data_IF_263607377632
#
_entry.id   IF_263607377632
#
_cell.length_a   1.000
_cell.length_b   1.000
_cell.length_c   1.000
_cell.angle_alpha   90.00
_cell.angle_beta   90.00
_cell.angle_gamma   90.00
#
_symmetry.space_group_name_H-M   'P 1'
#
loop_
_entity.id
_entity.type
_entity.pdbx_description
1 polymer ?
#
# COMPACT_ATOMS: atom_id res chain seq x y z
N UNK A 1 -4.97 -20.34 -33.31
CA UNK A 1 -6.00 -19.51 -32.82
C UNK A 1 -6.73 -19.64 -31.47
N UNK A 2 -7.30 -20.64 -31.25
CA UNK A 2 -7.68 -21.38 -29.72
C UNK A 2 -6.13 -21.16 -28.62
N UNK A 3 -5.03 -21.46 -28.67
CA UNK A 3 -4.37 -21.45 -27.84
C UNK A 3 -3.91 -20.15 -27.64
N UNK A 4 -4.41 -18.80 -28.95
CA UNK A 4 -4.04 -17.71 -28.54
C UNK A 4 -5.48 -16.59 -27.24
N UNK A 5 -6.69 -17.44 -27.26
CA UNK A 5 -7.86 -17.04 -27.15
C UNK A 5 -7.58 -17.43 -25.19
N UNK A 6 -7.22 -18.57 -25.36
CA UNK A 6 -7.39 -19.12 -23.97
C UNK A 6 -5.94 -18.88 -23.16
N UNK A 7 -4.64 -18.31 -23.96
CA UNK A 7 -3.62 -17.54 -23.14
C UNK A 7 -3.99 -16.07 -22.40
N UNK A 8 -5.22 -15.50 -23.32
CA UNK A 8 -5.84 -14.38 -23.12
C UNK A 8 -6.30 -14.15 -22.18
N UNK A 9 -7.44 -15.42 -21.98
CA UNK A 9 -8.40 -15.51 -21.33
C UNK A 9 -7.70 -15.62 -19.94
N UNK A 10 -6.96 -16.34 -19.75
CA UNK A 10 -5.95 -16.93 -18.49
C UNK A 10 -5.50 -15.57 -17.78
N UNK A 11 -5.17 -15.02 -18.74
CA UNK A 11 -4.27 -13.47 -18.71
C UNK A 11 -4.90 -12.94 -17.55
N UNK A 12 -6.22 -12.30 -18.47
CA UNK A 12 -7.23 -11.42 -17.61
C UNK A 12 -7.95 -11.96 -16.68
N UNK A 13 -7.73 -13.40 -16.42
CA UNK A 13 -8.92 -13.75 -15.16
C UNK A 13 -7.45 -13.21 -14.29
N UNK A 14 -6.60 -13.88 -14.06
CA UNK A 14 -5.37 -13.64 -13.33
C UNK A 14 -5.05 -12.01 -12.63
N UNK A 15 -5.18 -11.34 -14.07
CA UNK A 15 -5.28 -9.73 -14.06
C UNK A 15 -6.18 -9.24 -12.97
N UNK A 16 -7.63 -10.12 -12.81
CA UNK A 16 -8.93 -9.56 -12.30
C UNK A 16 -8.22 -10.14 -11.02
N UNK A 17 -7.91 -11.19 -10.52
CA UNK A 17 -7.61 -11.83 -9.17
C UNK A 17 -6.41 -10.77 -8.66
N UNK A 18 -5.57 -10.54 -9.20
CA UNK A 18 -4.36 -9.21 -8.63
C UNK A 18 -5.11 -8.17 -8.25
N UNK A 19 -5.82 -7.70 -9.56
CA UNK A 19 -6.32 -6.69 -9.11
C UNK A 19 -7.30 -6.63 -7.86
N UNK A 20 -8.27 -7.46 -8.02
CA UNK A 20 -9.06 -7.55 -6.56
C UNK A 20 -8.22 -7.58 -5.34
N UNK A 21 -6.98 -8.90 -5.35
CA UNK A 21 -6.37 -8.58 -4.42
C UNK A 21 -5.55 -7.36 -4.04
N UNK A 22 -5.43 -6.84 -4.71
CA UNK A 22 -4.53 -5.49 -4.63
C UNK A 22 -5.72 -4.73 -4.09
N UNK A 23 -7.04 -4.38 -4.47
CA UNK A 23 -7.66 -3.66 -4.01
C UNK A 23 -8.25 -3.79 -2.48
N UNK A 24 -8.29 -5.20 -1.98
CA UNK A 24 -8.80 -5.74 -0.97
C UNK A 24 -7.39 -5.66 0.27
N UNK A 25 -6.11 -5.46 0.02
CA UNK A 25 -4.98 -5.35 0.78
C UNK A 25 -5.06 -4.02 1.27
N UNK A 26 -5.00 -2.91 0.10
CA UNK A 26 -5.62 -1.32 0.22
C UNK A 26 -6.43 -1.00 1.37
N UNK A 27 -7.52 -1.99 0.99
CA UNK A 27 -8.70 -1.19 1.79
C UNK A 27 -8.06 -1.78 3.86
N UNK A 28 -7.55 -3.21 3.62
CA UNK A 28 -7.32 -3.85 5.14
C UNK A 28 -6.28 -2.15 5.50
N UNK A 29 -5.54 -2.24 4.93
CA UNK A 29 -4.80 -1.10 5.05
C UNK A 29 -5.35 0.36 5.28
N UNK A 30 -6.25 0.71 4.46
CA UNK A 30 -6.85 1.98 5.12
C UNK A 30 -8.20 1.75 6.37
N UNK A 31 -8.27 0.74 6.49
CA UNK A 31 -9.32 0.71 7.81
C UNK A 31 -8.09 0.73 9.08
N UNK A 32 -7.50 -0.06 8.93
CA UNK A 32 -6.12 -0.13 10.24
C UNK A 32 -5.46 1.11 10.41
N UNK A 33 -5.48 2.30 9.19
CA UNK A 33 -4.84 3.29 9.13
C UNK A 33 -6.01 4.57 10.27
N UNK A 34 -7.44 4.41 9.86
CA UNK A 34 -8.60 4.96 10.02
C UNK A 34 -8.81 4.81 11.48
N UNK A 35 -8.72 3.34 12.11
CA UNK A 35 -8.56 2.77 13.56
C UNK A 35 -7.99 3.69 14.59
N UNK A 36 -6.47 3.40 14.06
CA UNK A 36 -5.49 4.43 14.84
C UNK A 36 -5.36 5.57 14.69
N UNK A 37 -6.90 6.51 14.16
CA UNK A 37 -6.29 7.96 13.98
C UNK A 37 -6.17 8.87 13.24
N UNK A 38 -5.14 7.98 12.11
CA UNK A 38 -4.54 8.39 11.03
C UNK A 38 -5.48 8.36 9.65
N UNK A 39 -4.80 10.36 8.97
CA UNK A 39 -5.94 10.46 7.55
C UNK A 39 -5.07 10.04 6.97
N UNK A 40 -5.93 8.82 5.85
CA UNK A 40 -5.66 7.80 5.02
C UNK A 40 -5.76 8.18 4.05
N UNK A 41 -5.23 8.11 3.03
CA UNK A 41 -5.11 8.50 1.08
C UNK A 41 -4.72 7.15 0.49
N UNK A 42 -5.95 6.73 -0.98
CA UNK A 42 -4.82 6.38 -1.84
C UNK A 42 -5.01 7.16 -3.23
N UNK A 43 -4.09 6.70 -4.31
CA UNK A 43 -4.34 7.13 -5.56
C UNK A 43 -5.65 7.11 -6.26
N UNK A 44 -5.98 7.94 -7.07
CA UNK A 44 -6.98 8.50 -7.76
C UNK A 44 -7.57 7.44 -8.69
N UNK A 45 -6.69 6.73 -9.13
CA UNK A 45 -7.02 5.69 -10.37
C UNK A 45 -7.86 4.47 -9.43
N UNK A 46 -7.46 4.12 -8.17
CA UNK A 46 -7.95 2.86 -7.13
C UNK A 46 -8.91 3.72 -6.67
N UNK A 47 -9.48 5.12 -6.42
CA UNK A 47 -11.03 4.85 -5.51
C UNK A 47 -12.04 4.12 -5.70
N UNK A 48 -12.50 4.07 -7.64
CA UNK A 48 -13.31 2.92 -7.81
C UNK A 48 -13.61 2.08 -7.61
N UNK A 49 -12.19 1.14 -7.42
CA UNK A 49 -11.44 -0.35 -7.12
C UNK A 49 -12.72 -0.82 -5.63
N UNK A 50 -12.91 -1.72 -5.82
CA UNK A 50 -13.87 -2.30 -4.87
C UNK A 50 -13.22 -3.04 -3.72
N UNK A 51 -13.30 -2.35 -2.60
CA UNK A 51 -13.09 -3.67 -1.29
C UNK A 51 -14.08 -3.83 -0.54
N UNK A 52 -14.36 -5.30 -1.02
CA UNK A 52 -15.73 -5.90 -0.40
C UNK A 52 -16.72 -5.18 -1.22
N UNK A 53 -17.69 -4.42 -0.56
CA UNK A 53 -18.78 -4.17 -0.97
C UNK A 53 -18.78 -2.65 -0.79
N UNK A 54 -17.55 -2.06 -0.60
CA UNK A 54 -17.64 -0.61 -0.85
C UNK A 54 -16.70 -0.27 -1.31
N UNK A 55 -16.45 1.39 -2.31
CA UNK A 55 -15.61 1.55 -3.34
C UNK A 55 -14.19 1.88 -2.46
N UNK A 56 -12.76 2.05 -2.83
CA UNK A 56 -11.65 2.41 -1.60
C UNK A 56 -11.86 3.54 -1.95
N UNK A 57 -12.40 4.34 -2.16
CA UNK A 57 -12.54 5.53 -2.12
C UNK A 57 -13.70 6.58 -1.60
N UNK A 58 -14.47 5.73 -0.93
CA UNK A 58 -15.41 5.78 0.15
C UNK A 58 -15.15 4.80 1.70
N UNK A 59 -13.76 4.08 1.73
CA UNK A 59 -12.92 4.02 2.86
C UNK A 59 -12.03 4.82 3.14
N UNK A 60 -11.31 5.64 2.57
CA UNK A 60 -10.36 6.47 2.30
C UNK A 60 -10.92 7.89 3.28
N UNK A 61 -9.90 8.24 4.18
CA UNK A 61 -10.43 9.59 5.00
C UNK A 61 -10.03 10.98 4.21
N UNK A 62 -9.30 10.97 2.88
CA UNK A 62 -8.80 11.71 2.07
C UNK A 62 -9.19 11.79 0.55
N UNK A 63 -9.88 12.47 0.17
CA UNK A 63 -10.33 12.63 -1.05
C UNK A 63 -9.24 13.05 -2.50
N UNK A 64 -8.30 13.86 -1.58
CA UNK A 64 -6.94 14.28 -2.16
C UNK A 64 -5.47 14.47 -1.20
N UNK A 65 -4.56 14.02 -1.82
CA UNK A 65 -3.61 14.31 -0.91
C UNK A 65 -3.38 15.58 -0.48
N UNK A 66 -2.69 15.36 0.64
CA UNK A 66 -2.31 17.27 1.55
C UNK A 66 -1.13 17.77 0.56
N UNK A 67 -1.26 18.89 0.87
CA UNK A 67 -0.12 19.90 -0.18
C UNK A 67 1.00 19.90 1.53
N UNK A 68 1.90 18.81 1.24
CA UNK A 68 2.49 18.05 2.83
C UNK A 68 3.89 19.28 2.47
N UNK A 69 4.72 19.43 0.90
CA UNK A 69 5.65 19.79 0.44
C UNK A 69 5.61 20.46 -0.90
N UNK A 70 6.47 20.26 -1.61
CA UNK A 70 6.54 20.85 -3.41
C UNK A 70 5.56 19.96 -3.81
N UNK A 71 5.25 20.66 -4.84
CA UNK A 71 4.07 19.49 -5.86
C UNK A 71 5.35 18.33 -6.63
N UNK A 72 6.44 18.58 -7.00
CA UNK A 72 6.73 17.25 -7.58
C UNK A 72 6.71 16.23 -6.81
N UNK A 73 7.29 16.47 -5.62
CA UNK A 73 7.14 15.48 -4.41
C UNK A 73 6.07 15.22 -4.06
N UNK A 74 4.82 15.48 -4.06
CA UNK A 74 3.48 15.32 -3.88
C UNK A 74 2.85 14.54 -5.70
N UNK A 75 3.96 14.95 -6.29
CA UNK A 75 3.10 13.95 -7.43
C UNK A 75 4.14 12.33 -7.17
N UNK A 76 5.24 12.57 -6.44
CA UNK A 76 5.85 11.11 -6.44
C UNK A 76 5.05 10.70 -5.56
N UNK A 77 4.48 11.03 -4.10
CA UNK A 77 4.00 10.36 -3.62
C UNK A 77 2.60 9.68 -3.83
N UNK A 78 1.91 10.85 -4.85
CA UNK A 78 0.44 10.40 -5.42
C UNK A 78 0.40 8.93 -6.11
N UNK A 79 1.64 8.43 -6.72
CA UNK A 79 1.78 7.22 -7.16
C UNK A 79 1.71 6.20 -5.67
N UNK A 80 2.19 5.96 -4.62
CA UNK A 80 1.97 5.29 -3.83
C UNK A 80 0.76 4.79 -3.33
N UNK A 81 0.78 3.66 -2.99
CA UNK A 81 -0.87 2.79 -3.03
C UNK A 81 -1.25 3.28 -2.21
N UNK A 82 -0.78 3.10 -0.31
CA UNK A 82 -1.46 3.76 0.64
C UNK A 82 -0.42 5.02 1.43
N UNK A 83 -1.18 5.64 1.99
CA UNK A 83 -0.15 6.73 2.91
C UNK A 83 -1.23 6.90 3.82
N UNK A 84 -0.36 7.15 4.99
CA UNK A 84 -1.58 7.41 6.25
C UNK A 84 -0.42 8.91 6.80
N UNK A 85 -1.22 10.08 7.01
CA UNK A 85 -0.95 11.04 7.30
C UNK A 85 -1.07 11.22 8.93
N UNK A 86 -0.38 11.60 9.71
CA UNK A 86 -0.81 11.93 11.20
C UNK A 86 -1.79 13.73 11.84
N UNK A 87 -1.96 13.46 12.44
CA UNK A 87 -3.06 14.65 13.04
C UNK A 87 -2.27 16.00 12.67
N UNK A 88 -0.76 16.48 12.60
CA UNK A 88 -0.24 17.33 11.67
C UNK A 88 -0.01 17.46 10.45
N UNK A 89 -1.00 16.09 9.42
CA UNK A 89 -1.00 16.42 8.12
C UNK A 89 0.20 16.16 7.61
N UNK A 90 1.07 15.49 8.90
CA UNK A 90 2.76 15.25 7.62
C UNK A 90 2.40 13.42 7.58
N UNK A 91 3.08 13.07 6.53
CA UNK A 91 3.03 11.72 5.79
C UNK A 91 3.83 10.74 7.55
N UNK A 92 3.12 9.94 7.88
CA UNK A 92 3.79 8.74 8.96
C UNK A 92 4.01 7.88 8.27
N UNK A 93 2.91 6.75 7.20
CA UNK A 93 3.87 5.52 6.84
C UNK A 93 3.25 5.48 5.30
N UNK A 94 4.11 5.06 4.44
CA UNK A 94 3.69 4.55 3.06
C UNK A 94 3.79 3.22 2.62
N UNK A 95 2.51 2.81 2.27
CA UNK A 95 2.57 1.10 1.96
C UNK A 95 2.83 0.97 0.58
N UNK A 96 3.15 0.13 0.03
CA UNK A 96 3.33 -0.60 -1.47
C UNK A 96 2.70 -1.94 -1.51
N UNK A 97 1.89 -2.33 -2.04
CA UNK A 97 1.30 -4.04 -2.47
C UNK A 97 1.48 -3.77 -3.78
N UNK A 98 2.48 -5.07 -3.22
CA UNK A 98 3.67 -5.84 -4.74
C UNK A 98 2.77 -7.24 -4.94
N UNK A 99 1.98 -7.51 -6.12
CA UNK A 99 2.06 -8.89 -6.48
C UNK A 99 3.13 -8.99 -7.56
N UNK A 100 3.00 -8.70 -7.92
CA UNK A 100 3.65 -9.02 -9.90
C UNK A 100 4.43 -7.89 -10.28
N UNK A 101 5.06 -6.48 -10.04
CA UNK A 101 5.27 -5.66 -9.62
C UNK A 101 6.76 -5.72 -9.19
N UNK A 102 7.83 -5.11 -9.49
CA UNK A 102 9.09 -5.32 -9.68
C UNK A 102 9.33 -4.04 -8.30
N UNK A 103 9.42 -5.29 -6.87
CA UNK A 103 10.09 -4.58 -5.77
C UNK A 103 10.72 -3.30 -5.48
N UNK A 104 11.59 -3.19 -6.48
CA UNK A 104 12.71 -2.49 -6.67
C UNK A 104 11.56 -1.31 -7.47
N UNK A 105 10.86 -0.84 -7.86
CA UNK A 105 10.33 0.20 -8.30
C UNK A 105 10.15 0.88 -7.14
N UNK A 106 8.94 0.47 -6.43
CA UNK A 106 8.25 1.00 -5.04
C UNK A 106 9.54 1.18 -3.94
N UNK A 107 10.94 0.39 -3.76
CA UNK A 107 11.98 1.07 -3.19
C UNK A 107 12.43 2.84 -3.37
N UNK A 108 12.25 2.50 -5.31
CA UNK A 108 13.12 3.95 -6.14
C UNK A 108 11.73 4.79 -5.45
N UNK A 109 10.24 4.59 -5.45
CA UNK A 109 9.58 5.56 -4.61
C UNK A 109 9.57 6.54 -3.42
N UNK A 110 9.71 4.78 -2.31
CA UNK A 110 9.98 5.12 -0.97
C UNK A 110 12.05 6.18 -0.85
N UNK A 111 12.50 6.17 -1.67
CA UNK A 111 13.87 6.21 -1.66
C UNK A 111 13.55 8.28 -2.41
N UNK A 112 12.46 8.31 -3.62
CA UNK A 112 12.08 9.66 -3.73
C UNK A 112 11.48 10.69 -2.38
N UNK A 113 10.71 10.07 -1.63
CA UNK A 113 10.61 10.39 -0.16
C UNK A 113 11.16 10.13 1.38
N UNK A 114 12.32 10.15 0.69
CA UNK A 114 13.18 9.93 2.10
C UNK A 114 13.73 10.88 2.99
N UNK A 115 13.57 11.98 2.75
CA UNK A 115 13.41 13.01 3.67
C UNK A 115 12.32 13.08 4.48
N UNK A 116 11.35 12.87 4.21
CA UNK A 116 10.13 12.58 5.40
C UNK A 116 10.82 11.60 6.58
N UNK A 117 10.54 11.63 7.77
CA UNK A 117 10.41 11.07 9.08
C UNK A 117 9.40 10.38 9.29
N UNK A 118 9.21 8.98 8.28
CA UNK A 118 8.17 7.86 8.22
C UNK A 118 9.02 6.88 7.64
N UNK A 119 7.49 6.16 8.30
CA UNK A 119 8.01 4.18 7.85
C UNK A 119 7.58 3.92 6.02
N UNK A 120 8.07 2.82 6.01
CA UNK A 120 7.60 2.56 4.44
C UNK A 120 7.83 0.71 4.55
N UNK A 121 6.43 0.20 4.04
CA UNK A 121 6.13 -0.87 3.84
C UNK A 121 5.94 -1.70 2.55
N UNK A 122 6.86 -2.74 1.95
CA UNK A 122 6.24 -3.27 0.99
C UNK A 122 5.73 -4.70 1.27
N UNK A 123 4.18 -4.51 0.91
CA UNK A 123 2.98 -5.55 1.46
C UNK A 123 3.18 -6.67 0.39
N UNK A 124 3.51 -7.89 0.44
CA UNK A 124 3.72 -9.18 -0.67
C UNK A 124 3.29 -10.50 -0.26
N UNK A 125 3.67 -10.99 -0.71
CA UNK A 125 3.69 -13.18 -0.94
C UNK A 125 5.05 -13.36 -0.46
N UNK A 126 5.00 -13.70 0.84
CA UNK A 126 6.08 -14.26 1.96
C UNK A 126 7.42 -15.15 1.00
N UNK A 127 6.82 -15.68 -0.47
CA UNK A 127 7.74 -16.38 -1.40
C UNK A 127 8.81 -15.19 -1.57
N UNK A 128 7.92 -13.68 -2.16
CA UNK A 128 8.90 -12.37 -2.26
C UNK A 128 10.02 -11.95 -1.41
N UNK A 129 9.69 -12.07 0.16
CA UNK A 129 10.42 -11.73 1.13
C UNK A 129 12.04 -12.03 0.46
N UNK A 130 12.77 -12.68 0.12
CA UNK A 130 14.03 -13.04 -0.29
C UNK A 130 14.67 -11.69 -1.23
N UNK A 131 13.60 -11.57 -2.31
CA UNK A 131 14.08 -10.63 -3.57
C UNK A 131 14.03 -9.60 -2.93
N UNK A 132 13.04 -8.74 -1.51
CA UNK A 132 13.15 -7.86 -0.83
C UNK A 132 14.78 -7.40 -0.38
N UNK A 133 14.66 -8.37 0.43
CA UNK A 133 16.14 -8.51 1.23
C UNK A 133 17.06 -8.47 0.76
N UNK A 134 17.29 -8.73 -0.64
CA UNK A 134 18.34 -8.61 -1.65
C UNK A 134 18.23 -7.12 -2.15
N UNK A 135 17.29 -6.65 -2.67
CA UNK A 135 17.13 -5.34 -2.84
C UNK A 135 17.51 -4.08 -2.23
N UNK A 136 16.53 -4.77 -1.24
CA UNK A 136 17.09 -3.29 0.27
C UNK A 136 18.54 -3.19 0.29
N UNK A 137 19.43 -4.12 -0.01
CA UNK A 137 20.82 -3.73 0.74
C UNK A 137 21.42 -3.47 -0.37
N UNK A 138 21.17 -2.74 -1.42
CA UNK A 138 21.51 -2.14 -2.74
C UNK A 138 22.01 -0.65 -2.27
N UNK A 139 23.40 -0.54 -2.52
CA UNK A 139 23.62 1.20 -2.39
C UNK A 139 22.98 2.15 -2.29
N UNK A 140 21.64 2.58 -3.14
CA UNK A 140 20.89 3.14 -3.64
C UNK A 140 19.78 3.82 -2.67
N UNK A 141 19.58 2.47 -1.96
CA UNK A 141 18.31 2.42 -0.46
C UNK A 141 19.51 2.73 0.30
N UNK A 142 20.69 2.57 0.80
CA UNK A 142 21.27 2.98 2.32
C UNK A 142 20.25 3.82 2.99
N UNK A 143 20.19 4.98 2.80
CA UNK A 143 19.25 6.25 3.70
C UNK A 143 17.83 5.95 4.08
N UNK A 144 17.44 5.00 3.37
CA UNK A 144 15.87 4.48 3.61
C UNK A 144 15.82 2.77 4.34
N UNK A 145 17.15 2.12 3.95
CA UNK A 145 17.16 0.43 4.49
C UNK A 145 16.47 0.04 5.44
N UNK A 146 16.72 1.56 7.14
CA UNK A 146 16.18 1.14 8.31
C UNK A 146 14.83 1.62 8.74
N UNK A 147 14.29 2.02 7.57
CA UNK A 147 12.96 2.30 7.78
C UNK A 147 12.00 1.64 7.03
N UNK A 148 12.37 1.02 5.80
CA UNK A 148 11.44 -0.02 4.89
C UNK A 148 11.56 -1.20 5.77
N UNK A 149 10.58 -2.27 6.01
CA UNK A 149 9.86 -3.14 6.64
C UNK A 149 9.24 -3.43 4.92
N UNK A 150 9.45 -5.21 4.86
CA UNK A 150 8.48 -6.29 4.68
C UNK A 150 7.17 -6.81 5.56
N UNK A 151 5.95 -6.41 5.12
CA UNK A 151 4.76 -7.14 5.94
C UNK A 151 4.34 -8.35 4.33
N UNK A 152 4.18 -9.38 5.52
CA UNK A 152 2.96 -10.18 4.22
C UNK A 152 2.09 -10.19 4.48
N UNK A 153 1.21 -10.75 3.55
CA UNK A 153 -0.49 -11.21 3.72
C UNK A 153 -0.96 -11.16 4.71
N UNK A 154 -1.09 -12.13 5.25
CA UNK A 154 -1.00 -13.14 6.78
C UNK A 154 -1.29 -12.03 7.46
N UNK A 155 0.18 -11.45 7.77
CA UNK A 155 0.06 -10.09 8.67
C UNK A 155 -0.83 -9.39 8.85
N UNK A 156 -1.03 -8.53 7.24
CA UNK A 156 -1.98 -7.64 7.28
C UNK A 156 -3.39 -7.79 7.74
N UNK A 157 -3.95 -9.28 7.21
CA UNK A 157 -4.79 -9.97 7.67
C UNK A 157 -5.40 -10.27 9.29
N UNK A 158 -4.22 -10.81 9.87
CA UNK A 158 -4.50 -10.51 11.50
C UNK A 158 -4.39 -9.43 12.10
N UNK A 159 -3.47 -8.55 11.50
CA UNK A 159 -3.54 -7.41 12.36
C UNK A 159 -4.65 -6.31 12.59
N UNK A 160 -5.30 -6.31 11.05
CA UNK A 160 -6.73 -6.18 10.44
C UNK A 160 -7.72 -6.57 11.78
N UNK A 161 -8.27 -7.78 11.52
CA UNK A 161 -8.80 -8.17 12.34
C UNK A 161 -8.53 -8.20 13.62
N UNK A 162 -7.35 -8.36 14.61
CA UNK A 162 -6.95 -7.89 16.14
C UNK A 162 -7.33 -6.36 16.16
N UNK A 163 -7.37 -5.27 15.27
CA UNK A 163 -7.57 -3.79 15.53
C UNK A 163 -9.22 -4.03 15.24
N UNK A 164 -9.73 -4.51 14.53
CA UNK A 164 -11.11 -4.02 15.13
C UNK A 164 -11.64 -5.41 16.06
N UNK A 165 -11.17 -5.93 16.70
CA UNK A 165 -11.52 -6.76 17.70
C UNK A 165 -11.59 -5.57 19.20
N UNK A 166 -10.65 -5.17 19.09
CA UNK A 166 -9.79 -4.15 20.24
C UNK A 166 -10.55 -2.92 19.89
N UNK A 167 -11.01 -2.50 18.77
CA UNK A 167 -11.92 -1.51 18.93
C UNK A 167 -13.28 -1.60 19.37
N UNK A 168 -13.80 -2.69 19.15
CA UNK A 168 -14.89 -3.21 20.16
C UNK A 168 -15.15 -3.11 21.44
N UNK A 169 -14.12 -3.25 21.99
CA UNK A 169 -13.68 -3.62 23.24
C UNK A 169 -13.50 -2.73 23.96
N UNK A 170 -12.75 -1.25 23.36
CA UNK A 170 -12.89 0.39 23.66
C UNK A 170 -14.36 0.98 23.85
N UNK A 171 -15.31 0.45 23.06
CA UNK A 171 -16.62 0.71 22.75
C UNK A 171 -17.38 0.05 23.75
N UNK A 172 -17.13 -0.80 24.48
CA UNK A 172 -17.83 -1.28 25.65
C UNK A 172 -17.96 -0.59 27.22
#
# INVERSE_FOLDING_TARGET
KEQLLEKFELEVSTKKEQDFSHSYFQGLLIEIGNLKGYHTYIPSQDKNKLFLDRKLGSVSSLDQILDFTYPEIIKRAKTVDVIWFNERKFPHAFFEVEHTTDIQNSLLKFNDLQDFYSKFYILSATERKREFEQKITYTSFKDIRDRVSFIDYDFVVNLHTKSFELAKIGQL
#
